data_IF_374740001611
#
_entry.id   IF_374740001611
#
_cell.length_a   1.000
_cell.length_b   1.000
_cell.length_c   1.000
_cell.angle_alpha   90.00
_cell.angle_beta   90.00
_cell.angle_gamma   90.00
#
_symmetry.space_group_name_H-M   'P 1'
#
loop_
_entity.id
_entity.type
_entity.pdbx_description
1 polymer ?
#
# COMPACT_ATOMS: atom_id res chain seq x y z
N UNK A 1 -23.22 -4.33 -30.77
CA UNK A 1 -21.92 -2.95 -30.46
C UNK A 1 -21.26 -3.30 -29.27
N UNK A 2 -20.59 -4.41 -28.94
CA UNK A 2 -19.98 -5.01 -27.99
C UNK A 2 -18.65 -5.91 -28.41
N UNK A 3 -18.61 -6.52 -29.57
CA UNK A 3 -17.33 -7.64 -29.99
C UNK A 3 -16.06 -6.16 -29.91
N UNK A 4 -16.13 -5.36 -30.12
CA UNK A 4 -14.47 -4.39 -30.77
C UNK A 4 -13.94 -3.70 -29.67
N UNK A 5 -14.50 -3.68 -28.21
CA UNK A 5 -13.98 -3.42 -26.78
C UNK A 5 -13.07 -4.77 -26.74
N UNK A 6 -13.22 -5.94 -26.70
CA UNK A 6 -12.44 -7.37 -25.71
C UNK A 6 -10.87 -7.23 -26.82
N UNK A 7 -11.63 -6.41 -28.09
CA UNK A 7 -10.37 -6.79 -28.90
C UNK A 7 -8.83 -5.72 -28.51
N UNK A 8 -9.37 -4.85 -28.59
CA UNK A 8 -8.36 -3.75 -27.56
C UNK A 8 -7.69 -4.07 -26.82
N UNK A 9 -8.05 -4.49 -25.42
CA UNK A 9 -7.71 -5.34 -24.47
C UNK A 9 -7.01 -5.98 -24.42
N UNK A 10 -7.14 -6.79 -25.41
CA UNK A 10 -5.77 -8.13 -25.83
C UNK A 10 -4.47 -7.45 -26.47
N UNK A 11 -4.70 -6.30 -26.98
CA UNK A 11 -3.52 -5.90 -28.17
C UNK A 11 -2.97 -5.02 -26.68
N UNK A 12 -3.10 -4.45 -25.86
CA UNK A 12 -2.47 -3.89 -24.62
C UNK A 12 -1.65 -4.71 -23.76
N UNK A 13 -1.92 -5.77 -23.04
CA UNK A 13 -0.68 -7.04 -22.91
C UNK A 13 0.14 -7.51 -23.56
N UNK A 14 0.02 -7.30 -24.72
CA UNK A 14 0.92 -8.41 -25.59
C UNK A 14 2.28 -7.00 -25.68
N UNK A 15 1.90 -5.59 -25.82
CA UNK A 15 2.68 -4.73 -26.32
C UNK A 15 3.67 -4.89 -25.01
N UNK A 16 3.20 -4.97 -23.28
CA UNK A 16 4.05 -4.65 -22.06
C UNK A 16 4.80 -5.83 -22.16
N UNK A 17 4.83 -6.90 -22.29
CA UNK A 17 5.29 -7.91 -22.20
C UNK A 17 6.78 -7.90 -23.23
N UNK A 18 7.03 -7.34 -24.26
CA UNK A 18 7.52 -7.35 -25.06
C UNK A 18 8.58 -6.46 -24.24
N UNK A 19 8.76 -5.41 -23.40
CA UNK A 19 9.56 -4.29 -22.25
C UNK A 19 10.35 -5.64 -21.99
N UNK A 20 10.04 -6.09 -21.08
CA UNK A 20 10.57 -7.05 -19.88
C UNK A 20 12.02 -7.68 -20.21
N UNK A 21 11.73 -7.85 -21.87
CA UNK A 21 13.20 -8.44 -22.10
C UNK A 21 14.37 -8.01 -22.05
N UNK A 22 14.59 -6.61 -22.48
CA UNK A 22 15.19 -6.07 -22.57
C UNK A 22 16.12 -5.34 -21.75
N UNK A 23 16.09 -5.34 -19.96
CA UNK A 23 16.39 -5.02 -19.06
C UNK A 23 17.83 -5.80 -18.66
N UNK A 24 18.24 -7.17 -19.15
CA UNK A 24 18.69 -7.93 -18.31
C UNK A 24 20.15 -8.28 -19.13
N UNK A 25 21.02 -7.58 -19.34
CA UNK A 25 21.89 -7.39 -20.09
C UNK A 25 23.46 -5.80 -19.25
N UNK A 26 24.39 -6.43 -18.74
CA UNK A 26 25.32 -5.39 -18.15
C UNK A 26 24.43 -4.69 -16.79
N UNK A 27 25.53 -4.80 -15.87
CA UNK A 27 27.39 -4.76 -16.16
C UNK A 27 27.35 -5.97 -14.61
N UNK A 28 28.61 -6.07 -14.73
CA UNK A 28 29.19 -7.21 -14.18
C UNK A 28 30.47 -6.37 -13.42
N UNK A 29 31.14 -6.81 -11.91
CA UNK A 29 32.10 -6.42 -11.48
C UNK A 29 32.36 -4.52 -11.03
N UNK A 30 33.13 -4.23 -10.24
CA UNK A 30 34.09 -5.02 -9.37
C UNK A 30 33.43 -4.60 -7.77
N UNK A 31 33.85 -5.57 -7.02
CA UNK A 31 34.44 -5.82 -5.20
C UNK A 31 35.28 -5.03 -4.92
N UNK A 32 36.24 -4.23 -4.71
CA UNK A 32 37.24 -4.00 -3.75
C UNK A 32 37.25 -3.79 -2.19
N UNK A 33 38.00 -4.12 -1.51
CA UNK A 33 37.62 -4.07 -0.08
C UNK A 33 38.60 -3.01 0.76
N UNK A 34 38.12 -2.99 2.08
CA UNK A 34 39.17 -2.50 3.36
C UNK A 34 38.97 -1.51 4.02
N UNK A 35 39.71 -1.39 5.29
CA UNK A 35 39.75 -0.65 6.29
C UNK A 35 38.69 0.51 6.73
N UNK A 36 38.06 0.39 8.01
CA UNK A 36 38.17 -0.29 9.34
C UNK A 36 38.32 1.36 10.02
N UNK A 37 37.91 1.45 11.17
CA UNK A 37 38.32 2.26 11.81
C UNK A 37 38.19 3.99 12.36
N UNK A 38 36.82 4.40 13.14
CA UNK A 38 37.33 5.71 13.99
C UNK A 38 36.43 5.28 14.92
N UNK A 39 36.80 5.29 16.37
CA UNK A 39 36.33 5.13 17.57
C UNK A 39 36.09 6.66 18.61
N UNK A 40 35.30 6.65 19.75
CA UNK A 40 35.24 8.21 20.58
C UNK A 40 35.22 9.33 19.85
N UNK A 41 34.79 10.23 19.94
CA UNK A 41 34.83 11.31 21.78
C UNK A 41 33.78 11.56 22.34
N UNK A 42 33.65 11.79 23.66
CA UNK A 42 32.21 11.89 24.53
C UNK A 42 32.65 13.89 24.81
N UNK A 43 31.50 14.22 25.45
CA UNK A 43 31.68 15.55 25.99
C UNK A 43 30.13 15.94 26.99
N UNK A 44 30.09 15.94 28.01
CA UNK A 44 29.15 16.60 28.48
C UNK A 44 30.05 18.20 28.64
N UNK A 45 29.10 19.09 29.25
CA UNK A 45 28.25 19.84 29.89
C UNK A 45 28.06 21.37 29.77
N UNK A 46 27.33 22.13 31.07
CA UNK A 46 26.89 22.20 31.48
C UNK A 46 25.97 23.33 31.88
N UNK A 47 24.91 22.91 32.77
CA UNK A 47 24.05 23.66 33.79
C UNK A 47 23.87 24.88 33.86
N UNK A 48 22.49 25.92 33.77
CA UNK A 48 21.61 26.58 34.90
C UNK A 48 20.49 27.01 34.76
N UNK A 49 19.59 26.47 35.74
CA UNK A 49 19.04 26.79 37.19
C UNK A 49 18.26 25.60 37.48
N UNK A 50 18.04 25.73 38.79
CA UNK A 50 17.82 26.24 40.29
C UNK A 50 16.31 27.37 39.79
N UNK A 51 15.32 27.54 40.68
CA UNK A 51 15.29 27.67 42.24
C UNK A 51 14.45 26.24 43.19
N UNK A 52 14.52 26.40 43.96
CA UNK A 52 13.10 25.64 45.24
C UNK A 52 12.39 26.55 45.59
N UNK A 53 11.02 26.01 45.88
CA UNK A 53 11.50 25.49 47.36
C UNK A 53 9.62 25.04 47.60
N UNK A 54 9.21 24.80 48.30
CA UNK A 54 9.52 23.76 49.65
C UNK A 54 9.13 21.82 50.14
N UNK A 55 8.22 21.75 50.48
CA UNK A 55 7.56 20.56 51.27
C UNK A 55 5.90 20.56 51.51
N UNK A 56 5.39 19.24 51.32
CA UNK A 56 3.83 19.67 51.87
C UNK A 56 3.88 17.55 52.25
N UNK A 57 4.29 17.12 53.13
CA UNK A 57 3.98 15.99 54.12
C UNK A 57 3.14 15.94 54.99
N UNK A 58 1.46 15.33 54.74
CA UNK A 58 0.93 14.80 55.93
C UNK A 58 0.35 13.21 55.58
N UNK A 59 0.51 12.44 57.07
CA UNK A 59 0.30 11.36 56.64
C UNK A 59 -0.80 10.72 57.63
N UNK A 60 -1.58 9.42 57.62
CA UNK A 60 -2.47 8.12 58.58
C UNK A 60 -3.34 8.45 58.64
N UNK A 61 -4.20 7.44 59.00
CA UNK A 61 -5.47 7.52 60.10
C UNK A 61 -6.68 7.72 59.87
N UNK A 62 -7.85 7.53 60.37
CA UNK A 62 -8.16 6.08 60.62
C UNK A 62 -9.33 6.12 61.51
N UNK A 63 -10.57 5.59 61.23
CA UNK A 63 -11.78 5.41 61.84
C UNK A 63 -12.88 3.86 62.12
N UNK A 64 -13.45 3.23 62.37
CA UNK A 64 -13.55 1.98 62.26
C UNK A 64 -15.81 2.41 62.72
N UNK A 65 -16.30 1.32 62.59
CA UNK A 65 -17.17 0.59 63.17
C UNK A 65 -18.60 1.14 62.34
N UNK A 66 -19.19 0.20 62.02
CA UNK A 66 -20.32 -0.69 62.84
C UNK A 66 -20.50 -2.00 62.07
N UNK A 67 -21.28 -3.06 62.20
CA UNK A 67 -22.02 -4.31 61.86
C UNK A 67 -23.01 -3.99 61.99
N UNK A 68 -24.18 -4.74 60.80
CA UNK A 68 -25.37 -5.66 61.81
C UNK A 68 -25.68 -6.49 60.99
N UNK A 69 -26.50 -7.71 61.60
CA UNK A 69 -26.64 -8.95 61.11
C UNK A 69 -26.90 -9.05 59.78
N UNK A 70 -26.84 -9.95 58.63
CA UNK A 70 -26.83 -11.41 58.94
C UNK A 70 -28.15 -12.35 58.35
N UNK A 71 -28.61 -12.64 57.18
CA UNK A 71 -29.14 -14.04 56.75
C UNK A 71 -28.23 -14.94 56.07
N UNK A 72 -28.56 -16.64 56.39
CA UNK A 72 -28.59 -17.26 55.51
C UNK A 72 -29.23 -17.80 54.50
N UNK A 73 -28.95 -18.93 53.19
CA UNK A 73 -27.70 -19.57 52.94
C UNK A 73 -28.34 -20.58 51.75
N UNK A 74 -27.58 -20.79 50.71
CA UNK A 74 -27.41 -22.51 49.79
C UNK A 74 -28.52 -22.22 48.57
N UNK A 75 -27.71 -21.66 47.61
CA UNK A 75 -27.75 -22.04 46.01
C UNK A 75 -26.13 -22.01 45.62
N UNK A 76 -25.58 -23.40 45.86
CA UNK A 76 -24.37 -23.97 45.41
C UNK A 76 -24.47 -25.49 44.84
N UNK A 77 -24.89 -26.19 43.97
CA UNK A 77 -25.54 -27.72 43.63
C UNK A 77 -25.31 -27.68 42.39
N UNK A 78 -25.71 -26.47 41.63
CA UNK A 78 -26.31 -27.65 40.11
C UNK A 78 -25.61 -27.05 38.86
N UNK A 79 -24.61 -25.80 39.25
CA UNK A 79 -23.82 -25.18 38.34
C UNK A 79 -22.71 -26.65 37.98
N UNK A 80 -22.16 -27.26 38.86
CA UNK A 80 -21.16 -28.08 38.60
C UNK A 80 -21.72 -29.42 37.54
N UNK A 81 -23.02 -29.58 37.54
CA UNK A 81 -23.46 -30.66 36.80
C UNK A 81 -23.68 -30.35 35.16
N UNK A 82 -23.99 -29.08 34.69
CA UNK A 82 -24.30 -28.36 33.74
C UNK A 82 -22.57 -28.11 33.21
N UNK A 83 -21.58 -27.46 34.05
CA UNK A 83 -20.13 -27.60 33.86
C UNK A 83 -19.72 -28.90 33.21
N UNK A 84 -19.79 -30.15 33.70
CA UNK A 84 -19.64 -31.20 33.61
C UNK A 84 -20.49 -31.63 32.57
N UNK A 85 -21.48 -31.87 32.12
CA UNK A 85 -22.38 -32.17 31.07
C UNK A 85 -21.94 -31.49 29.87
N UNK A 86 -21.36 -29.96 30.11
CA UNK A 86 -21.23 -29.28 28.75
C UNK A 86 -19.74 -29.67 28.39
N UNK A 87 -18.69 -30.18 29.61
CA UNK A 87 -17.54 -30.70 29.14
C UNK A 87 -17.38 -31.67 28.73
N UNK A 88 -18.62 -32.79 28.92
CA UNK A 88 -18.69 -33.99 28.57
C UNK A 88 -19.21 -34.44 26.89
N UNK A 89 -20.03 -33.17 26.39
CA UNK A 89 -20.60 -32.60 25.29
C UNK A 89 -19.27 -32.30 24.49
N UNK A 90 -18.47 -31.23 25.13
CA UNK A 90 -17.25 -30.92 24.19
C UNK A 90 -16.37 -31.77 23.83
N UNK A 91 -16.51 -32.74 24.79
CA UNK A 91 -15.06 -33.68 24.07
C UNK A 91 -15.59 -34.61 23.80
N UNK A 92 -17.06 -35.09 23.77
CA UNK A 92 -17.42 -36.25 23.18
C UNK A 92 -17.84 -35.71 21.23
N UNK A 93 -17.78 -34.44 21.01
CA UNK A 93 -17.43 -33.90 19.69
C UNK A 93 -15.77 -33.79 19.52
N UNK A 94 -15.10 -34.65 20.59
CA UNK A 94 -13.70 -34.76 19.57
C UNK A 94 -13.49 -36.40 20.11
N UNK A 95 -14.14 -37.07 20.03
CA UNK A 95 -14.06 -38.59 19.12
C UNK A 95 -13.01 -38.28 17.63
N UNK A 96 -12.37 -37.80 17.45
CA UNK A 96 -11.74 -37.43 16.42
C UNK A 96 -11.72 -39.24 15.65
N UNK A 97 -12.85 -39.57 14.97
CA UNK A 97 -11.88 -40.64 14.05
C UNK A 97 -10.70 -40.80 13.61
N UNK A 98 -9.82 -41.97 14.20
CA UNK A 98 -8.61 -41.81 13.44
C UNK A 98 -8.62 -42.48 11.84
N UNK A 99 -8.56 -41.46 10.95
CA UNK A 99 -9.00 -41.40 9.59
C UNK A 99 -7.41 -42.35 9.70
N UNK A 100 -7.33 -43.71 9.01
CA UNK A 100 -6.09 -44.22 8.65
C UNK A 100 -5.56 -43.12 7.49
N UNK A 101 -4.16 -42.83 7.66
CA UNK A 101 -3.81 -42.35 6.56
C UNK A 101 -3.08 -43.65 5.64
N UNK A 102 -3.58 -43.12 4.13
CA UNK A 102 -3.70 -44.19 3.50
C UNK A 102 -2.46 -44.25 2.36
N UNK A 103 -2.14 -42.70 2.17
CA UNK A 103 -0.98 -41.99 1.09
C UNK A 103 -0.11 -41.30 1.86
N UNK A 104 1.12 -41.82 1.79
CA UNK A 104 1.90 -41.65 2.85
C UNK A 104 3.37 -40.67 1.31
N UNK A 105 3.26 -39.93 1.02
CA UNK A 105 4.17 -39.19 -0.32
C UNK A 105 5.20 -38.45 0.31
N UNK A 106 6.41 -39.38 -0.08
CA UNK A 106 7.94 -38.91 0.43
C UNK A 106 8.15 -37.41 -0.84
N UNK A 107 7.81 -36.96 -1.91
CA UNK A 107 7.61 -35.87 -2.54
C UNK A 107 6.51 -34.93 -2.74
N UNK A 108 7.16 -33.61 -2.93
CA UNK A 108 5.94 -32.72 -3.50
C UNK A 108 5.40 -33.61 -4.56
N UNK A 109 5.93 -33.96 -5.47
CA UNK A 109 5.56 -34.68 -6.79
C UNK A 109 4.26 -35.58 -6.18
N UNK A 110 4.50 -36.60 -5.88
CA UNK A 110 3.35 -38.05 -5.12
C UNK A 110 2.55 -36.69 -4.47
N UNK A 111 2.76 -35.84 -3.42
CA UNK A 111 1.49 -34.89 -3.08
C UNK A 111 1.01 -34.56 -4.00
N UNK A 112 1.39 -33.64 -5.35
CA UNK A 112 0.71 -33.06 -6.38
C UNK A 112 -0.01 -33.77 -6.98
N UNK A 113 0.41 -35.12 -7.43
CA UNK A 113 -0.37 -36.48 -7.81
C UNK A 113 -1.74 -36.79 -7.03
N UNK A 114 -1.16 -36.92 -5.98
CA UNK A 114 -2.55 -36.70 -4.85
C UNK A 114 -3.73 -36.21 -4.54
N UNK A 115 -3.14 -35.02 -4.36
CA UNK A 115 -4.26 -33.76 -4.67
C UNK A 115 -4.58 -33.34 -5.95
N UNK A 116 -4.21 -33.95 -7.27
CA UNK A 116 -5.17 -33.84 -8.36
C UNK A 116 -5.62 -34.75 -8.72
N UNK A 117 -5.92 -35.86 -8.14
CA UNK A 117 -6.94 -36.79 -8.18
C UNK A 117 -8.36 -36.23 -7.62
N UNK A 118 -9.48 -35.85 -7.73
CA UNK A 118 -10.46 -35.35 -7.23
C UNK A 118 -10.99 -36.46 -6.08
N UNK A 119 -10.72 -38.01 -6.10
CA UNK A 119 -11.19 -39.05 -6.02
C UNK A 119 -10.57 -39.49 -4.75
N UNK A 120 -9.40 -38.72 -4.41
CA UNK A 120 -8.98 -38.99 -3.23
C UNK A 120 -9.15 -37.59 -2.10
N UNK A 121 -9.60 -38.04 -1.12
CA UNK A 121 -9.82 -37.64 0.03
C UNK A 121 -8.74 -36.89 1.04
N UNK A 122 -8.70 -35.81 1.15
CA UNK A 122 -7.76 -35.08 1.71
C UNK A 122 -6.43 -35.62 2.90
N UNK A 123 -8.38 -35.80 4.18
CA UNK A 123 -8.00 -36.56 5.02
C UNK A 123 -7.48 -37.98 5.07
N UNK A 124 -6.82 -38.88 4.16
CA UNK A 124 -6.22 -39.90 3.77
C UNK A 124 -4.73 -39.70 3.25
N UNK A 125 -4.83 -38.55 3.08
CA UNK A 125 -3.11 -38.31 2.79
C UNK A 125 -2.14 -37.77 4.40
N UNK A 126 -0.73 -38.38 4.71
CA UNK A 126 0.01 -37.86 5.26
C UNK A 126 0.61 -36.95 5.23
N UNK A 127 1.02 -35.82 5.54
CA UNK A 127 2.09 -35.04 4.76
C UNK A 127 3.15 -34.54 5.58
N UNK A 128 3.30 -35.10 6.85
CA UNK A 128 4.55 -35.29 7.90
C UNK A 128 5.80 -35.02 6.71
N UNK A 129 6.23 -36.16 6.50
CA UNK A 129 7.42 -36.08 5.12
C UNK A 129 7.59 -34.91 4.45
N UNK A 130 6.61 -33.90 3.92
CA UNK A 130 6.77 -32.73 2.97
C UNK A 130 7.15 -31.52 3.54
N UNK A 131 7.99 -31.11 3.22
CA UNK A 131 8.42 -29.80 3.16
C UNK A 131 8.72 -28.82 2.45
N UNK A 132 8.13 -28.85 1.17
CA UNK A 132 7.51 -27.74 -0.27
C UNK A 132 6.04 -28.52 -0.19
N UNK A 133 5.32 -27.39 -0.24
CA UNK A 133 3.80 -27.19 -0.92
C UNK A 133 3.66 -26.63 -1.74
N UNK A 134 4.63 -25.70 -2.28
CA UNK A 134 4.51 -24.88 -3.16
C UNK A 134 3.75 -25.41 -4.61
N UNK A 135 2.82 -23.91 -5.06
CA UNK A 135 2.38 -24.57 -6.25
C UNK A 135 1.53 -25.53 -5.89
N UNK A 136 1.21 -26.24 -4.61
CA UNK A 136 0.32 -27.33 -4.15
C UNK A 136 -1.17 -27.80 -5.14
N UNK A 137 -2.13 -26.72 -4.57
CA UNK A 137 -3.34 -26.09 -5.33
C UNK A 137 -3.40 -25.51 -6.03
N UNK A 138 -2.09 -25.08 -7.01
CA UNK A 138 -2.13 -24.04 -7.97
C UNK A 138 -3.37 -24.14 -9.23
N UNK A 139 -4.22 -23.19 -9.49
CA UNK A 139 -5.24 -23.01 -10.68
C UNK A 139 -6.07 -24.69 -10.43
N UNK A 140 -5.96 -24.59 -9.12
CA UNK A 140 -6.97 -25.85 -8.28
C UNK A 140 -8.58 -25.48 -8.81
N UNK A 141 -9.70 -26.86 -9.10
CA UNK A 141 -10.99 -26.29 -9.87
C UNK A 141 -11.54 -26.83 -8.84
N UNK A 142 -10.90 -28.08 -8.02
CA UNK A 142 -11.32 -28.56 -6.85
C UNK A 142 -12.28 -28.02 -5.69
N UNK A 143 -13.85 -28.68 -5.22
CA UNK A 143 -14.55 -28.09 -4.24
C UNK A 143 -14.69 -28.42 -3.08
N UNK A 144 -14.30 -29.58 -3.32
CA UNK A 144 -14.33 -30.23 -1.54
C UNK A 144 -12.56 -30.62 -1.19
N UNK A 145 -12.45 -29.75 -0.25
CA UNK A 145 -11.15 -29.80 0.35
C UNK A 145 -11.19 -29.85 1.99
N UNK A 146 -12.06 -31.00 2.28
CA UNK A 146 -12.43 -31.81 3.79
C UNK A 146 -10.96 -32.85 3.79
N UNK A 147 -11.02 -32.65 5.26
CA UNK A 147 -9.67 -33.01 5.66
C UNK A 147 -8.71 -32.54 5.32
N UNK A 148 -8.25 -31.44 4.64
CA UNK A 148 -6.80 -30.65 4.87
C UNK A 148 -6.85 -29.89 6.02
N UNK A 149 -7.85 -29.55 6.78
CA UNK A 149 -7.26 -28.95 8.11
C UNK A 149 -6.88 -29.99 9.10
N UNK A 150 -6.56 -31.44 8.81
CA UNK A 150 -6.15 -32.47 8.94
C UNK A 150 -4.62 -32.41 9.32
N UNK A 151 -4.12 -31.78 8.08
CA UNK A 151 -2.42 -31.82 7.68
C UNK A 151 -1.28 -31.40 8.70
N UNK A 152 -0.81 -32.55 8.72
CA UNK A 152 0.77 -32.05 9.38
C UNK A 152 1.50 -31.06 8.60
N UNK A 153 1.56 -29.66 8.80
CA UNK A 153 2.64 -28.84 7.82
C UNK A 153 3.70 -28.10 8.88
N UNK A 154 4.03 -28.89 9.82
CA UNK A 154 5.17 -28.08 11.07
C UNK A 154 6.75 -28.33 9.77
N UNK A 155 6.54 -29.41 9.11
CA UNK A 155 7.79 -29.49 8.38
C UNK A 155 8.00 -28.80 6.71
N UNK A 156 6.84 -27.84 6.60
CA UNK A 156 6.61 -27.23 5.82
C UNK A 156 7.50 -25.82 5.74
N UNK A 157 8.28 -25.40 4.82
CA UNK A 157 9.25 -23.96 4.74
C UNK A 157 8.97 -23.29 3.37
N UNK A 158 8.31 -23.96 2.93
CA UNK A 158 7.71 -23.06 1.57
C UNK A 158 6.37 -23.57 0.89
N UNK A 159 5.44 -22.05 1.13
CA UNK A 159 4.34 -22.53 0.39
C UNK A 159 3.95 -21.58 -0.39
N UNK A 160 4.93 -20.87 -1.03
CA UNK A 160 4.70 -20.48 -2.50
C UNK A 160 3.39 -20.89 -3.73
N UNK A 161 2.89 -19.78 -3.65
CA UNK A 161 1.80 -19.92 -4.49
C UNK A 161 0.86 -21.42 -3.99
N UNK A 162 0.55 -21.55 -3.15
CA UNK A 162 0.17 -23.00 -2.53
C UNK A 162 -1.85 -23.09 -3.08
N UNK A 163 -1.82 -21.87 -2.85
CA UNK A 163 -3.31 -21.62 -3.62
C UNK A 163 -3.51 -20.38 -4.53
N UNK A 164 -2.66 -20.50 -5.25
CA UNK A 164 -2.64 -19.34 -6.40
C UNK A 164 -3.93 -19.92 -7.53
N UNK A 165 -5.15 -19.11 -7.21
CA UNK A 165 -6.00 -19.34 -8.26
C UNK A 165 -7.05 -20.74 -8.14
N UNK A 166 -6.74 -21.04 -7.07
CA UNK A 166 -7.79 -21.82 -6.07
C UNK A 166 -8.97 -21.24 -6.12
N UNK A 167 -9.42 -21.67 -7.25
CA UNK A 167 -11.04 -21.12 -7.25
C UNK A 167 -11.92 -21.01 -6.35
N UNK A 168 -12.06 -22.49 -6.04
CA UNK A 168 -13.19 -22.19 -4.68
C UNK A 168 -12.46 -22.61 -2.91
N UNK A 169 -11.36 -22.23 -2.85
CA UNK A 169 -10.60 -22.71 -1.86
C UNK A 169 -11.45 -21.04 -0.60
N UNK A 170 -11.90 -22.15 -0.21
CA UNK A 170 -12.25 -21.05 1.66
C UNK A 170 -12.40 -22.53 2.59
N UNK A 171 -11.54 -23.00 3.03
CA UNK A 171 -11.57 -24.13 3.73
C UNK A 171 -10.86 -23.68 5.14
N UNK A 172 -11.22 -24.27 6.27
CA UNK A 172 -10.58 -24.34 7.63
C UNK A 172 -8.94 -24.39 7.43
N UNK A 173 -8.03 -23.63 7.53
CA UNK A 173 -6.60 -23.84 7.92
C UNK A 173 -6.43 -23.39 9.26
N UNK A 174 -6.79 -22.62 10.57
CA UNK A 174 -6.49 -21.89 11.47
C UNK A 174 -5.74 -22.67 12.66
N UNK A 175 -6.00 -23.58 12.12
CA UNK A 175 -4.78 -25.20 12.92
C UNK A 175 -3.51 -25.59 12.34
N UNK A 176 -3.16 -24.84 11.55
CA UNK A 176 -2.06 -25.32 11.21
C UNK A 176 -0.93 -24.50 11.46
N UNK A 177 0.22 -25.40 11.48
CA UNK A 177 1.46 -25.62 12.49
C UNK A 177 2.60 -24.36 11.19
N UNK A 178 2.31 -23.07 10.98
CA UNK A 178 3.13 -22.63 9.80
C UNK A 178 4.46 -22.22 10.54
N UNK A 179 5.00 -22.37 11.64
CA UNK A 179 6.21 -22.00 12.35
C UNK A 179 7.41 -21.97 11.72
N UNK A 180 7.31 -23.13 10.72
CA UNK A 180 8.47 -23.36 10.41
C UNK A 180 8.77 -22.48 8.12
N UNK A 181 7.91 -21.95 7.68
CA UNK A 181 7.52 -21.47 6.52
C UNK A 181 8.25 -20.35 6.84
N UNK A 182 8.76 -19.78 5.25
CA UNK A 182 9.75 -18.88 5.35
C UNK A 182 9.08 -18.23 4.28
N UNK A 183 8.57 -18.61 3.23
CA UNK A 183 8.18 -17.99 2.08
C UNK A 183 6.28 -18.39 2.11
N UNK A 184 5.62 -17.55 1.91
CA UNK A 184 4.42 -17.21 1.62
C UNK A 184 4.16 -16.44 0.39
N UNK A 185 4.94 -16.52 -0.47
CA UNK A 185 4.64 -15.37 -1.70
C UNK A 185 3.51 -16.01 -2.73
N UNK A 186 2.70 -15.38 -2.90
CA UNK A 186 1.28 -15.91 -3.84
C UNK A 186 0.36 -16.47 -2.94
N UNK A 187 0.39 -16.82 -1.80
CA UNK A 187 -0.41 -17.86 -1.17
C UNK A 187 -1.68 -18.05 -1.35
N UNK A 188 -2.49 -16.85 -1.31
CA UNK A 188 -3.41 -16.86 -1.77
C UNK A 188 -3.60 -15.86 -2.98
N UNK A 189 -3.16 -15.76 -3.77
CA UNK A 189 -3.57 -15.16 -5.24
C UNK A 189 -4.25 -15.62 -5.89
N UNK A 190 -5.23 -14.82 -6.13
CA UNK A 190 -6.44 -15.02 -7.15
C UNK A 190 -7.51 -16.02 -6.62
N UNK A 191 -7.06 -16.11 -5.00
CA UNK A 191 -8.00 -17.35 -4.41
C UNK A 191 -9.14 -16.46 -3.83
N UNK A 192 -10.31 -16.16 -4.90
CA UNK A 192 -11.26 -14.83 -4.97
C UNK A 192 -12.30 -15.16 -3.92
N UNK A 193 -12.19 -16.10 -3.39
CA UNK A 193 -13.12 -16.61 -2.30
C UNK A 193 -12.78 -16.97 -0.77
N UNK A 194 -11.36 -16.99 -1.06
CA UNK A 194 -10.81 -16.98 0.64
C UNK A 194 -10.87 -16.39 1.97
N UNK A 195 -11.58 -16.67 2.78
CA UNK A 195 -11.82 -15.41 3.92
C UNK A 195 -12.21 -16.03 5.29
N UNK A 196 -10.72 -17.03 5.34
CA UNK A 196 -10.52 -17.63 7.01
C UNK A 196 -9.51 -17.27 7.34
N UNK A 197 -10.22 -17.26 8.98
CA UNK A 197 -9.22 -17.18 9.84
C UNK A 197 -8.07 -17.69 10.41
N UNK A 198 -7.08 -16.42 9.95
CA UNK A 198 -5.29 -17.06 10.07
C UNK A 198 -4.39 -16.32 11.21
N UNK A 199 -5.31 -15.52 11.66
CA UNK A 199 -4.78 -14.77 12.67
C UNK A 199 -4.45 -15.09 13.77
N UNK A 200 -4.09 -16.19 14.25
CA UNK A 200 -3.37 -17.54 15.22
C UNK A 200 -2.58 -18.15 14.62
N UNK A 201 -2.01 -18.03 13.57
CA UNK A 201 -0.84 -18.59 12.20
C UNK A 201 1.05 -17.72 13.04
N UNK A 202 1.55 -18.42 13.73
CA UNK A 202 2.72 -17.84 13.72
C UNK A 202 3.64 -17.82 12.25
N UNK A 203 4.13 -16.41 11.98
CA UNK A 203 4.63 -16.34 11.01
C UNK A 203 6.00 -15.43 11.27
N UNK A 204 6.16 -15.93 12.52
CA UNK A 204 7.92 -14.87 12.69
C UNK A 204 8.94 -15.35 11.98
N UNK A 205 8.97 -16.25 11.53
CA UNK A 205 9.85 -16.82 10.32
C UNK A 205 9.89 -16.79 8.81
N UNK A 206 8.50 -15.40 8.48
CA UNK A 206 8.55 -15.41 7.44
C UNK A 206 9.32 -14.59 6.46
N UNK A 207 10.23 -14.53 5.72
CA UNK A 207 10.58 -13.62 5.07
C UNK A 207 10.01 -13.18 3.98
N UNK A 208 9.38 -13.45 3.08
CA UNK A 208 8.59 -13.34 2.15
C UNK A 208 6.76 -13.57 1.78
N UNK A 209 6.24 -12.29 1.91
CA UNK A 209 4.61 -12.26 1.65
C UNK A 209 4.58 -11.75 0.40
N UNK A 210 5.30 -11.54 -0.71
CA UNK A 210 4.60 -10.60 -1.93
C UNK A 210 3.50 -11.27 -2.50
N UNK A 211 2.46 -10.42 -2.74
CA UNK A 211 1.21 -11.04 -3.80
C UNK A 211 0.66 -11.63 -2.56
N UNK A 212 0.98 -12.20 -1.51
CA UNK A 212 0.19 -13.19 -0.54
C UNK A 212 -1.68 -12.96 -0.74
N UNK A 213 -2.09 -11.84 -0.64
CA UNK A 213 -3.93 -12.21 -0.91
C UNK A 213 -3.85 -11.15 -2.25
N UNK A 214 -2.87 -11.36 -3.21
CA UNK A 214 -3.23 -9.96 -4.04
C UNK A 214 -4.64 -10.91 -4.79
N UNK A 215 -5.66 -10.16 -5.45
CA UNK A 215 -7.37 -10.53 -5.82
C UNK A 215 -8.06 -11.68 -5.14
N UNK A 216 -7.71 -12.07 -4.05
CA UNK A 216 -8.15 -12.35 -2.71
C UNK A 216 -9.14 -11.93 -2.38
N UNK A 217 -10.26 -11.31 -3.36
CA UNK A 217 -11.53 -9.98 -3.11
C UNK A 217 -11.94 -10.65 -2.08
N UNK A 218 -12.64 -11.82 -1.43
CA UNK A 218 -13.07 -12.21 -0.14
C UNK A 218 -12.70 -11.53 1.44
N UNK A 219 -11.23 -11.73 0.90
CA UNK A 219 -10.35 -11.82 1.82
C UNK A 219 -10.61 -10.40 3.33
N UNK A 220 -10.81 -10.56 4.45
CA UNK A 220 -11.27 -9.64 5.52
C UNK A 220 -11.02 -10.10 6.67
N UNK A 221 -9.66 -10.80 7.27
CA UNK A 221 -9.42 -11.22 8.75
C UNK A 221 -8.15 -10.38 9.06
N UNK A 222 -8.84 -10.22 10.39
CA UNK A 222 -7.63 -9.57 11.44
C UNK A 222 -5.73 -10.60 11.10
N UNK A 223 -5.31 -9.44 10.94
CA UNK A 223 -3.52 -10.09 11.32
C UNK A 223 -2.75 -9.44 11.47
N UNK A 224 -3.65 -8.39 12.69
CA UNK A 224 -2.62 -7.41 13.59
C UNK A 224 -1.69 -8.06 14.67
N UNK A 225 -2.31 -9.57 15.17
CA UNK A 225 -1.56 -10.35 15.80
C UNK A 225 0.20 -11.20 14.84
N UNK A 226 0.13 -11.00 13.56
CA UNK A 226 1.02 -11.43 13.38
C UNK A 226 2.71 -10.94 13.27
N UNK A 227 3.89 -11.67 13.37
CA UNK A 227 5.02 -10.67 14.00
C UNK A 227 5.99 -11.21 12.83
N UNK A 228 5.12 -9.51 11.76
CA UNK A 228 6.39 -9.69 10.89
C UNK A 228 7.62 -8.86 10.62
N UNK A 229 8.41 -8.84 11.79
CA UNK A 229 9.56 -8.40 11.82
C UNK A 229 10.84 -8.80 11.00
N UNK A 230 10.63 -10.45 10.46
CA UNK A 230 11.83 -10.74 9.66
C UNK A 230 11.20 -10.69 8.02
N UNK A 231 10.28 -9.89 8.09
CA UNK A 231 9.41 -9.55 6.33
C UNK A 231 10.31 -8.83 5.93
N UNK A 232 10.97 -9.13 4.09
CA UNK A 232 11.75 -8.54 3.55
C UNK A 232 11.14 -7.90 2.66
N UNK A 233 10.05 -8.71 1.78
CA UNK A 233 9.33 -8.23 0.87
C UNK A 233 7.63 -8.73 0.93
N UNK A 234 7.09 -7.75 0.67
CA UNK A 234 5.64 -7.63 1.26
C UNK A 234 5.31 -6.88 -0.41
N UNK A 235 5.87 -6.97 -1.60
CA UNK A 235 5.27 -6.02 -2.64
C UNK A 235 3.41 -6.47 -3.09
N UNK A 236 2.87 -5.36 -3.55
CA UNK A 236 1.23 -6.26 -3.99
C UNK A 236 0.51 -6.98 -2.97
N UNK A 237 0.85 -6.52 -1.79
CA UNK A 237 0.29 -8.04 -0.67
C UNK A 237 -1.32 -7.94 -0.68
N UNK A 238 -1.36 -7.29 -0.64
CA UNK A 238 -2.96 -7.10 -0.29
C UNK A 238 -4.13 -6.34 -2.35
N UNK A 239 -3.06 -6.36 -3.07
CA UNK A 239 -3.50 -5.59 -4.05
C UNK A 239 -4.61 -6.30 -4.77
N UNK A 240 -5.44 -5.53 -5.28
CA UNK A 240 -7.17 -5.97 -5.29
C UNK A 240 -7.70 -6.97 -4.71
N UNK A 241 -7.78 -6.83 -3.08
CA UNK A 241 -8.45 -7.57 -2.05
C UNK A 241 -9.26 -6.51 -1.72
N UNK A 242 -10.64 -6.64 -2.48
CA UNK A 242 -11.47 -5.16 -2.22
C UNK A 242 -11.69 -5.12 -1.27
N UNK A 243 -12.52 -6.55 -0.67
CA UNK A 243 -12.98 -6.30 0.31
C UNK A 243 -11.94 -5.96 1.96
N UNK A 244 -11.01 -6.14 1.74
CA UNK A 244 -10.17 -5.86 2.83
C UNK A 244 -9.86 -4.68 3.87
N UNK A 245 -10.26 -4.55 5.04
CA UNK A 245 -10.23 -3.21 5.98
C UNK A 245 -9.69 -3.72 7.42
N UNK A 246 -8.77 -4.25 7.57
CA UNK A 246 -8.15 -4.36 8.95
C UNK A 246 -7.10 -3.40 9.33
N UNK A 247 -7.13 -3.13 10.55
CA UNK A 247 -5.59 -2.11 10.66
C UNK A 247 -4.12 -3.15 11.18
N UNK A 248 -3.35 -2.62 11.10
CA UNK A 248 -1.82 -3.16 10.40
C UNK A 248 -0.79 -2.49 11.66
N UNK A 249 -1.54 -1.80 12.48
CA UNK A 249 -0.84 -1.26 13.78
C UNK A 249 0.08 -1.59 13.85
N UNK A 250 0.42 -3.11 14.42
CA UNK A 250 1.23 -3.36 15.63
C UNK A 250 2.39 -4.39 14.98
N UNK A 251 2.28 -4.50 12.98
CA UNK A 251 3.42 -4.88 12.92
C UNK A 251 4.81 -3.76 12.55
N UNK A 252 6.02 -4.65 12.45
CA UNK A 252 7.14 -4.24 12.95
C UNK A 252 7.32 -3.99 11.41
N UNK A 253 7.83 -3.47 10.23
CA UNK A 253 7.50 -3.03 9.25
C UNK A 253 9.24 -2.61 9.01
N UNK A 254 9.63 -2.86 9.65
CA UNK A 254 11.69 -2.20 10.10
C UNK A 254 12.53 -2.86 8.95
N UNK A 255 12.18 -3.92 8.42
CA UNK A 255 12.87 -4.95 7.83
C UNK A 255 12.22 -4.72 6.63
N UNK A 256 11.36 -4.02 5.81
CA UNK A 256 11.27 -3.98 4.64
C UNK A 256 11.46 -2.69 3.86
N UNK A 257 12.25 -2.56 2.65
CA UNK A 257 12.43 -2.13 1.75
C UNK A 257 12.00 -1.48 0.55
N UNK A 258 10.72 -2.25 0.37
CA UNK A 258 9.90 -2.07 -0.77
C UNK A 258 8.07 -2.36 -0.71
N UNK A 259 7.51 -1.22 -0.35
CA UNK A 259 5.76 -1.64 -0.34
C UNK A 259 4.96 -0.96 -1.89
N UNK A 260 5.35 -1.13 -2.78
CA UNK A 260 5.07 -1.12 -4.11
C UNK A 260 4.25 -1.99 -4.48
N UNK A 261 2.82 -0.97 -4.59
CA UNK A 261 1.25 -1.74 -4.84
C UNK A 261 0.98 -2.18 -3.56
N UNK A 262 1.18 -2.03 -2.39
CA UNK A 262 0.50 -3.22 -1.51
C UNK A 262 -0.64 -3.16 -0.94
N UNK A 263 -1.55 -1.55 -1.17
CA UNK A 263 -2.93 -1.64 -1.43
C UNK A 263 -3.71 -1.36 -2.48
N UNK A 264 -2.62 -1.65 -3.78
CA UNK A 264 -3.32 -0.87 -4.76
C UNK A 264 -4.62 -1.90 -5.00
N UNK A 265 -5.65 -1.16 -5.87
CA UNK A 265 -7.33 -1.66 -6.14
C UNK A 265 -7.92 -2.20 -4.49
N UNK A 266 -7.13 -2.25 -3.74
CA UNK A 266 -7.87 -2.41 -2.23
C UNK A 266 -9.27 -1.76 -2.00
N UNK A 267 -9.94 -1.76 -2.74
CA UNK A 267 -11.47 -0.36 -2.75
C UNK A 267 -12.05 -0.10 -1.39
N UNK A 268 -12.03 -0.90 -0.61
CA UNK A 268 -12.83 -1.35 0.61
C UNK A 268 -11.53 -0.26 2.12
N UNK A 269 -10.12 -0.62 1.40
CA UNK A 269 -9.35 -0.47 2.74
C UNK A 269 -9.16 1.04 3.15
N UNK A 270 -9.38 1.19 4.73
CA UNK A 270 -9.01 2.07 5.63
C UNK A 270 -8.60 1.93 6.62
N UNK A 271 -7.78 1.07 6.84
CA UNK A 271 -7.44 -0.16 7.99
C UNK A 271 -5.81 1.33 8.60
N UNK A 272 -6.47 1.04 10.12
CA UNK A 272 -5.18 1.87 10.24
C UNK A 272 -3.72 1.17 10.22
N UNK A 273 -2.64 2.71 9.77
CA UNK A 273 -1.13 2.46 9.48
C UNK A 273 -0.24 2.96 10.25
N UNK A 274 -0.78 4.26 10.76
CA UNK A 274 -0.07 5.11 11.25
C UNK A 274 0.78 4.93 12.52
N UNK A 275 1.35 3.45 12.53
CA UNK A 275 2.00 3.19 13.52
C UNK A 275 3.47 2.31 12.63
N UNK A 276 3.22 2.24 11.83
CA UNK A 276 4.23 1.04 10.48
C UNK A 276 5.57 2.22 10.36
N UNK A 277 6.65 1.71 10.87
CA UNK A 277 7.95 1.80 10.56
C UNK A 277 7.99 2.18 9.33
N UNK A 278 8.39 2.93 8.82
CA UNK A 278 8.86 2.92 6.95
C UNK A 278 9.86 3.36 6.47
N UNK A 279 10.49 3.65 7.47
CA UNK A 279 12.13 4.52 7.66
C UNK A 279 13.11 4.25 6.63
N UNK A 280 13.10 2.68 6.30
CA UNK A 280 14.14 1.58 5.33
C UNK A 280 12.99 1.83 3.86
N UNK A 281 11.86 2.47 3.68
CA UNK A 281 11.63 1.80 2.86
C UNK A 281 12.06 3.14 1.70
N UNK A 282 11.95 2.11 0.40
CA UNK A 282 12.91 3.20 -1.02
C UNK A 282 11.59 3.00 -2.25
N UNK A 283 11.13 2.64 -1.67
CA UNK A 283 10.14 2.25 -3.46
C UNK A 283 8.57 2.17 -2.50
N UNK A 284 7.34 3.28 -3.09
CA UNK A 284 6.03 3.38 -2.52
C UNK A 284 4.92 3.73 -3.95
N UNK A 285 5.84 3.03 -4.93
CA UNK A 285 5.30 3.35 -6.66
C UNK A 285 3.57 2.48 -6.21
N UNK A 286 2.72 3.29 -6.41
CA UNK A 286 0.91 3.32 -6.41
C UNK A 286 0.76 1.94 -5.08
N UNK A 287 1.41 2.82 -3.92
CA UNK A 287 0.82 1.71 -2.92
C UNK A 287 -0.66 1.97 -2.42
N UNK A 288 -1.28 2.99 -2.69
CA UNK A 288 -2.71 3.07 -2.06
C UNK A 288 -3.24 3.77 -4.03
N UNK A 289 -2.80 3.49 -4.73
CA UNK A 289 -3.63 3.68 -6.15
C UNK A 289 -4.99 2.83 -6.70
N UNK A 290 -6.13 3.11 -6.33
CA UNK A 290 -7.25 2.65 -6.58
C UNK A 290 -7.77 2.38 -5.18
N UNK A 291 -7.30 2.63 -3.89
CA UNK A 291 -7.47 2.19 -2.88
C UNK A 291 -8.75 3.69 -2.43
N UNK A 292 -9.73 3.06 -3.06
CA UNK A 292 -11.13 4.60 -3.20
C UNK A 292 -11.46 5.35 -1.97
N UNK A 293 -11.40 3.87 -1.15
CA UNK A 293 -12.00 4.16 0.65
C UNK A 293 -10.34 4.59 1.90
N UNK A 294 -9.87 4.63 0.58
CA UNK A 294 -8.07 4.96 2.19
C UNK A 294 -8.43 6.36 2.72
N UNK A 295 -8.05 7.04 3.88
CA UNK A 295 -7.98 7.79 4.37
C UNK A 295 -7.71 7.94 5.65
N UNK A 296 -6.55 6.76 6.03
CA UNK A 296 -5.92 7.16 7.38
C UNK A 296 -4.49 8.41 7.18
N UNK A 297 -4.64 8.28 8.48
CA UNK A 297 -3.37 9.51 8.89
C UNK A 297 -2.42 8.84 8.71
N UNK A 298 -1.11 9.38 7.80
CA UNK A 298 0.19 8.79 8.02
C UNK A 298 0.89 9.73 7.93
N UNK A 299 0.70 11.10 8.58
CA UNK A 299 1.34 12.06 8.53
C UNK A 299 2.91 12.07 10.12
N UNK A 300 2.85 10.66 10.61
CA UNK A 300 4.40 9.94 11.07
C UNK A 300 5.19 9.83 10.41
N UNK A 301 4.92 9.23 9.51
CA UNK A 301 5.65 8.30 8.65
C UNK A 301 7.21 8.66 7.95
N UNK A 302 8.12 8.65 8.25
CA UNK A 302 9.45 8.89 8.16
C UNK A 302 9.75 8.11 6.49
N UNK A 303 9.28 8.77 5.29
CA UNK A 303 9.61 8.45 4.17
C UNK A 303 11.14 9.10 3.28
N UNK A 304 11.65 9.90 4.61
CA UNK A 304 13.24 9.83 4.00
C UNK A 304 14.35 9.33 3.52
N UNK A 305 14.33 8.07 3.05
CA UNK A 305 14.47 7.48 2.05
C UNK A 305 13.68 7.11 1.32
N UNK A 306 12.91 7.46 0.91
CA UNK A 306 12.20 6.53 -0.52
C UNK A 306 12.28 7.52 -1.77
N UNK A 307 12.36 6.78 -2.94
CA UNK A 307 12.91 7.73 -4.21
C UNK A 307 11.80 7.29 -5.21
N UNK A 308 10.63 6.62 -5.21
CA UNK A 308 9.54 6.20 -5.75
C UNK A 308 8.30 6.27 -4.92
N UNK A 309 7.33 6.94 -5.78
CA UNK A 309 6.01 7.90 -5.12
C UNK A 309 5.19 8.00 -6.25
N UNK A 310 5.70 7.15 -7.49
CA UNK A 310 4.43 7.67 -9.09
C UNK A 310 3.54 6.70 -8.17
N UNK A 311 2.22 6.86 -8.91
CA UNK A 311 0.67 6.96 -8.54
C UNK A 311 0.54 6.73 -6.99
N UNK A 312 0.63 6.87 -5.89
CA UNK A 312 0.98 6.45 -5.05
C UNK A 312 -0.60 6.94 -4.27
N UNK A 313 -1.09 8.01 -4.78
CA UNK A 313 -2.47 8.03 -4.50
C UNK A 313 -3.64 7.80 -5.29
N UNK A 314 -2.94 7.70 -6.96
CA UNK A 314 -3.86 7.36 -7.85
C UNK A 314 -5.12 6.93 -7.47
N UNK A 315 -6.51 7.88 -7.80
CA UNK A 315 -7.57 7.36 -7.59
C UNK A 315 -7.94 6.87 -6.02
N UNK A 316 -7.16 7.45 -5.31
CA UNK A 316 -7.63 7.63 -3.95
C UNK A 316 -8.41 8.48 -3.71
N UNK A 317 -9.93 8.26 -4.26
CA UNK A 317 -11.25 9.02 -3.75
C UNK A 317 -11.50 10.09 -2.42
N UNK A 318 -11.04 9.10 -1.61
CA UNK A 318 -11.72 9.24 -0.20
C UNK A 318 -10.24 10.49 0.40
N UNK A 319 -9.13 9.99 0.10
CA UNK A 319 -7.73 10.90 0.62
C UNK A 319 -7.94 12.12 1.02
N UNK A 320 -7.72 12.78 1.90
CA UNK A 320 -7.37 13.87 2.33
C UNK A 320 -6.71 14.02 3.78
N UNK A 321 -5.15 13.17 3.70
CA UNK A 321 -4.76 13.48 5.20
C UNK A 321 -3.40 14.51 5.15
N UNK A 322 -3.29 15.07 6.09
CA UNK A 322 -2.18 15.60 6.34
C UNK A 322 -0.65 15.27 5.56
N UNK A 323 0.46 15.49 5.35
CA UNK A 323 1.96 15.29 5.05
C UNK A 323 2.63 16.19 4.46
N UNK A 324 2.37 17.18 5.11
CA UNK A 324 3.65 18.72 5.17
C UNK A 324 4.81 18.44 6.16
N UNK A 325 4.42 17.43 7.32
CA UNK A 325 5.75 16.55 7.54
C UNK A 325 7.14 15.58 6.34
N UNK A 326 6.42 15.48 5.28
CA UNK A 326 7.19 14.58 4.74
C UNK A 326 8.02 14.97 3.79
N UNK A 327 9.62 14.40 4.69
CA UNK A 327 10.43 14.66 3.69
C UNK A 327 10.68 13.95 2.52
N UNK A 328 10.56 14.92 1.71
CA UNK A 328 9.91 14.17 0.04
C UNK A 328 11.62 14.65 -0.60
N UNK A 329 12.54 14.46 -0.05
CA UNK A 329 13.78 15.44 -0.52
C UNK A 329 14.91 14.59 -0.97
N UNK A 330 14.58 13.31 -1.65
CA UNK A 330 15.09 11.75 -2.27
C UNK A 330 13.86 11.84 -3.65
N UNK A 331 12.97 11.80 -3.48
CA UNK A 331 11.87 11.68 -4.74
C UNK A 331 12.15 12.36 -5.81
N UNK A 332 12.97 11.39 -7.04
CA UNK A 332 13.05 11.91 -8.53
C UNK A 332 11.77 11.76 -9.30
N UNK A 333 10.88 11.47 -9.36
CA UNK A 333 9.51 11.74 -10.15
C UNK A 333 8.48 11.64 -9.01
N UNK A 334 7.28 12.75 -9.29
CA UNK A 334 6.19 12.65 -8.91
C UNK A 334 4.68 12.19 -10.02
N UNK A 335 5.08 11.86 -10.80
CA UNK A 335 4.17 11.15 -12.02
C UNK A 335 2.90 10.49 -11.04
N UNK A 336 2.10 11.28 -11.73
CA UNK A 336 0.09 11.16 -11.40
C UNK A 336 -0.18 10.94 -10.39
N UNK A 337 0.99 11.46 -9.00
CA UNK A 337 0.85 11.22 -7.68
C UNK A 337 -0.68 11.28 -7.13
N UNK A 338 -1.29 12.30 -7.35
CA UNK A 338 -2.76 12.58 -6.80
C UNK A 338 -3.69 12.60 -7.57
N UNK A 339 -3.54 12.01 -8.94
CA UNK A 339 -3.95 12.03 -9.72
C UNK A 339 -5.54 11.16 -9.47
N UNK A 340 -6.66 11.98 -9.90
CA UNK A 340 -8.41 11.19 -9.41
C UNK A 340 -8.34 11.23 -7.91
N UNK A 341 -7.14 12.01 -6.97
CA UNK A 341 -7.50 11.95 -5.42
C UNK A 341 -8.78 13.24 -5.12
N UNK A 342 -9.72 12.92 -5.81
CA UNK A 342 -10.71 13.80 -5.58
C UNK A 342 -11.01 14.93 -4.66
N UNK A 343 -10.87 14.39 -3.31
CA UNK A 343 -10.77 14.94 -1.84
C UNK A 343 -9.62 15.71 -1.65
N UNK A 344 -8.34 15.33 -2.01
CA UNK A 344 -7.45 15.63 -1.73
C UNK A 344 -7.11 17.42 -1.81
N UNK A 345 -6.61 18.12 -0.57
CA UNK A 345 -6.56 19.45 -0.53
C UNK A 345 -5.57 19.99 0.85
N UNK A 346 -4.29 19.10 0.97
CA UNK A 346 -3.65 19.25 1.94
C UNK A 346 -2.86 20.09 1.98
N UNK A 347 -2.07 20.54 2.49
CA UNK A 347 -0.99 21.70 2.82
C UNK A 347 0.66 20.87 1.78
N UNK A 348 1.28 21.34 0.75
CA UNK A 348 2.15 20.75 0.65
C UNK A 348 3.64 21.49 0.09
N UNK A 349 3.37 22.76 0.49
CA UNK A 349 4.43 24.01 0.11
C UNK A 349 5.54 23.54 0.88
N UNK A 350 5.67 23.10 2.03
CA UNK A 350 6.88 22.39 2.59
C UNK A 350 7.81 21.88 1.75
N UNK A 351 7.25 21.18 0.70
CA UNK A 351 8.20 19.75 0.11
C UNK A 351 9.29 20.23 -0.97
N UNK A 352 10.20 20.03 -0.38
CA UNK A 352 11.83 20.18 -1.25
C UNK A 352 11.28 19.25 -2.33
N UNK A 353 10.58 20.22 -3.47
CA UNK A 353 10.80 19.19 -5.01
C UNK A 353 12.39 19.05 -5.54
N UNK A 354 12.92 19.82 -4.97
CA UNK A 354 13.99 20.09 -5.86
C UNK A 354 14.77 19.30 -6.86
N UNK A 355 14.63 17.90 -6.54
CA UNK A 355 15.24 16.69 -7.05
C UNK A 355 13.89 16.22 -8.64
N UNK A 356 12.64 16.67 -8.22
CA UNK A 356 11.87 16.03 -9.23
C UNK A 356 12.04 16.40 -10.56
N UNK A 357 12.34 15.54 -11.39
CA UNK A 357 12.26 15.73 -13.15
C UNK A 357 10.43 15.33 -13.90
N UNK A 358 10.18 14.67 -12.77
CA UNK A 358 8.42 14.57 -14.06
C UNK A 358 7.14 14.39 -12.83
N UNK A 359 6.75 15.74 -13.11
CA UNK A 359 4.81 16.23 -12.50
C UNK A 359 3.71 16.16 -13.20
N UNK A 360 4.28 14.97 -14.89
CA UNK A 360 2.61 15.06 -15.52
C UNK A 360 2.41 14.08 -14.78
N UNK A 361 0.92 14.56 -14.81
CA UNK A 361 -0.87 14.29 -14.21
C UNK A 361 -0.77 14.39 -13.07
N UNK A 362 0.05 15.04 -12.03
CA UNK A 362 0.82 15.20 -10.63
C UNK A 362 -0.74 15.23 -9.89
N UNK A 363 -1.42 16.32 -9.99
CA UNK A 363 -2.79 16.35 -9.54
C UNK A 363 -4.37 16.35 -10.81
N UNK A 364 -3.99 15.42 -11.91
CA UNK A 364 -4.80 15.47 -13.01
C UNK A 364 -6.35 14.78 -12.44
N UNK A 365 -7.16 15.50 -12.56
CA UNK A 365 -8.71 15.14 -11.60
C UNK A 365 -8.79 15.29 -9.91
N UNK A 366 -7.99 15.73 -9.55
CA UNK A 366 -7.84 16.29 -8.20
C UNK A 366 -9.13 17.31 -7.65
N UNK A 367 -10.05 16.91 -7.88
CA UNK A 367 -11.27 18.05 -8.17
C UNK A 367 -10.85 19.28 -7.27
N UNK A 368 -10.57 19.00 -5.68
CA UNK A 368 -10.72 19.63 -4.75
C UNK A 368 -9.66 20.80 -4.44
N UNK A 369 -7.89 20.24 -4.80
CA UNK A 369 -6.70 20.50 -4.53
C UNK A 369 -6.92 21.79 -5.25
N UNK A 370 -6.61 22.82 -3.79
CA UNK A 370 -6.06 24.24 -4.04
C UNK A 370 -5.15 25.02 -3.25
N UNK A 371 -3.97 24.39 -3.03
CA UNK A 371 -3.45 24.37 -2.01
C UNK A 371 -1.82 24.97 -2.45
N UNK A 372 -1.08 26.31 -2.01
CA UNK A 372 -0.13 26.85 -2.12
C UNK A 372 1.07 26.10 -2.67
N UNK A 373 1.64 26.42 -3.63
CA UNK A 373 2.91 25.38 -4.36
C UNK A 373 4.00 26.65 -5.05
N UNK A 374 3.97 28.39 -4.53
CA UNK A 374 4.91 28.79 -5.47
C UNK A 374 6.07 29.08 -4.64
N UNK A 375 6.38 27.95 -3.31
CA UNK A 375 7.89 28.13 -2.73
C UNK A 375 8.30 26.81 -3.58
N UNK A 376 8.11 25.85 -4.32
CA UNK A 376 8.17 24.74 -4.91
C UNK A 376 9.64 25.39 -6.12
N UNK A 377 10.70 24.52 -5.47
CA UNK A 377 11.88 24.81 -6.94
C UNK A 377 11.70 23.49 -7.77
N UNK A 378 10.82 23.69 -8.58
CA UNK A 378 10.66 23.08 -9.90
C UNK A 378 11.79 23.30 -10.91
N UNK A 379 12.52 24.29 -10.47
CA UNK A 379 13.83 24.33 -11.49
C UNK A 379 14.68 23.18 -11.96
N UNK A 380 14.25 21.39 -11.73
CA UNK A 380 14.87 20.74 -12.48
C UNK A 380 13.41 19.09 -13.24
N UNK A 381 12.36 20.04 -13.37
CA UNK A 381 10.95 19.39 -13.96
C UNK A 381 11.44 19.01 -14.76
N UNK A 382 11.18 18.43 -16.35
CA UNK A 382 11.18 18.33 -17.43
C UNK A 382 9.94 18.04 -18.18
N UNK A 383 8.71 18.26 -17.58
CA UNK A 383 7.57 17.46 -17.89
C UNK A 383 6.18 17.92 -17.16
N UNK A 384 5.83 18.97 -17.59
CA UNK A 384 4.41 19.20 -16.47
C UNK A 384 3.09 18.82 -17.39
N UNK A 385 2.92 18.07 -18.52
CA UNK A 385 1.80 17.64 -18.86
C UNK A 385 0.56 17.56 -18.01
N UNK A 386 -0.81 17.31 -18.36
CA UNK A 386 -1.90 17.50 -17.72
C UNK A 386 -1.66 17.63 -16.52
N UNK A 387 -0.64 17.92 -15.75
CA UNK A 387 -0.08 18.40 -14.07
C UNK A 387 -1.85 18.77 -13.70
N UNK A 388 -2.36 19.86 -13.89
CA UNK A 388 -3.56 20.15 -13.32
C UNK A 388 -4.75 20.25 -14.01
N UNK A 389 -4.94 19.16 -14.74
CA UNK A 389 -5.75 18.78 -15.69
C UNK A 389 -6.94 18.00 -14.90
N UNK A 390 -8.37 18.92 -15.29
CA UNK A 390 -9.42 18.63 -14.36
C UNK A 390 -9.65 18.73 -13.09
N UNK A 391 -8.26 19.26 -12.58
CA UNK A 391 -8.14 20.07 -11.19
C UNK A 391 -8.99 21.66 -10.73
N UNK A 392 -10.18 21.69 -11.34
CA UNK A 392 -11.65 22.17 -11.15
C UNK A 392 -11.36 23.50 -10.26
N UNK A 393 -10.94 22.97 -8.93
CA UNK A 393 -10.74 24.18 -7.72
C UNK A 393 -9.22 24.77 -7.74
N UNK A 394 -8.41 24.33 -8.71
CA UNK A 394 -7.17 24.73 -8.97
C UNK A 394 -7.26 26.53 -9.18
N UNK A 395 -6.69 27.52 -7.85
CA UNK A 395 -6.29 28.44 -8.59
C UNK A 395 -5.16 29.32 -7.87
N UNK A 396 -4.03 28.39 -7.24
CA UNK A 396 -3.10 29.60 -6.40
C UNK A 396 -1.93 29.97 -7.35
N UNK A 397 -1.29 30.86 -7.43
CA UNK A 397 0.57 31.38 -7.08
C UNK A 397 1.22 30.73 -7.25
N UNK A 398 1.68 30.71 -8.87
CA UNK A 398 2.92 30.02 -9.46
C UNK A 398 3.68 30.67 -10.44
N UNK A 399 3.54 31.90 -10.28
CA UNK A 399 4.24 32.66 -10.97
C UNK A 399 5.83 32.81 -11.52
N UNK A 400 5.78 32.43 -9.98
CA UNK A 400 7.80 32.43 -9.72
C UNK A 400 7.98 31.01 -10.38
N UNK A 401 7.80 29.96 -10.72
CA UNK A 401 8.10 29.00 -11.27
C UNK A 401 9.12 29.27 -12.46
N UNK A 402 10.43 28.56 -11.89
CA UNK A 402 11.32 28.65 -13.02
C UNK A 402 10.83 27.08 -14.26
N UNK A 403 10.44 27.53 -15.45
CA UNK A 403 10.29 26.52 -16.25
C UNK A 403 11.62 26.07 -17.15
N UNK A 404 12.80 26.93 -16.64
CA UNK A 404 13.89 26.82 -17.92
C UNK A 404 13.57 25.11 -18.39
N UNK A 405 13.45 24.24 -17.53
CA UNK A 405 14.09 22.93 -18.03
C UNK A 405 12.96 21.82 -18.90
N UNK A 406 12.02 22.74 -18.80
CA UNK A 406 10.37 22.11 -19.09
C UNK A 406 10.07 22.15 -20.57
N UNK A 407 10.08 21.24 -21.29
CA UNK A 407 9.78 20.70 -23.00
C UNK A 407 7.94 21.07 -23.09
N UNK A 408 7.91 20.33 -21.82
CA UNK A 408 6.04 20.13 -22.37
C UNK A 408 5.22 20.52 -21.40
N UNK A 409 3.89 21.33 -21.78
CA UNK A 409 2.94 21.78 -20.65
C UNK A 409 1.60 21.29 -21.30
N UNK A 410 1.89 20.47 -22.42
CA UNK A 410 0.25 20.50 -23.23
C UNK A 410 -0.89 19.34 -22.21
N UNK A 411 -1.60 20.09 -21.92
CA UNK A 411 -3.08 19.67 -21.50
C UNK A 411 -2.94 20.34 -19.99
N UNK A 412 -2.21 20.99 -19.65
CA UNK A 412 -1.35 21.16 -18.28
C UNK A 412 -2.75 21.83 -16.84
N UNK A 413 -3.16 22.67 -17.71
CA UNK A 413 -4.37 23.17 -17.26
C UNK A 413 -5.79 23.15 -17.78
N UNK A 414 -5.77 22.17 -18.59
CA UNK A 414 -6.95 21.83 -19.62
C UNK A 414 -8.32 21.45 -18.75
N UNK A 415 -9.12 22.23 -18.72
CA UNK A 415 -10.67 22.04 -17.76
C UNK A 415 -10.18 22.35 -16.51
N UNK A 416 -9.11 22.73 -16.21
CA UNK A 416 -8.68 23.94 -14.60
C UNK A 416 -9.98 24.89 -14.51
N UNK A 417 -11.17 24.80 -14.17
CA UNK A 417 -12.45 25.63 -14.65
C UNK A 417 -12.15 27.13 -13.53
N UNK A 418 -11.60 26.95 -12.31
CA UNK A 418 -11.19 28.52 -11.99
C UNK A 418 -9.83 28.83 -11.61
N UNK A 419 -9.09 28.22 -12.74
CA UNK A 419 -7.76 28.66 -13.01
C UNK A 419 -7.66 29.88 -13.45
N UNK A 420 -6.64 31.26 -12.69
CA UNK A 420 -6.94 32.48 -13.44
C UNK A 420 -5.56 33.30 -12.60
N UNK A 421 -4.58 32.67 -12.19
CA UNK A 421 -3.48 33.37 -11.94
C UNK A 421 -2.25 33.81 -12.83
N UNK A 422 -1.51 34.45 -12.37
CA UNK A 422 -0.96 35.57 -13.57
C UNK A 422 0.88 34.73 -13.50
N UNK A 423 0.80 33.77 -14.66
CA UNK A 423 2.18 33.69 -15.21
C UNK A 423 3.20 34.55 -15.92
N UNK A 424 3.36 35.40 -15.62
CA UNK A 424 4.49 36.85 -16.68
C UNK A 424 5.92 36.22 -16.46
N UNK A 425 6.02 35.60 -15.14
CA UNK A 425 7.75 35.32 -15.09
C UNK A 425 7.70 33.93 -15.87
N UNK A 426 7.29 33.36 -16.70
CA UNK A 426 7.26 31.68 -16.49
C UNK A 426 8.30 31.89 -17.97
N UNK A 427 9.42 31.05 -17.97
CA UNK A 427 10.42 30.99 -19.06
C UNK A 427 10.09 29.64 -19.54
N UNK A 428 9.20 30.47 -20.85
CA UNK A 428 8.29 29.62 -21.75
C UNK A 428 9.51 29.15 -23.28
N UNK A 429 10.38 29.75 -23.10
CA UNK A 429 11.25 29.46 -24.63
C UNK A 429 11.84 28.30 -24.84
N UNK A 430 12.24 26.81 -24.23
CA UNK A 430 12.43 25.66 -23.97
C UNK A 430 11.14 24.46 -24.01
N UNK A 431 10.21 25.24 -23.92
CA UNK A 431 8.84 24.51 -23.80
C UNK A 431 8.24 24.40 -25.31
N UNK A 432 8.54 22.86 -25.74
CA UNK A 432 8.27 22.28 -27.34
C UNK A 432 6.66 22.00 -27.71
N UNK A 433 5.71 22.10 -26.24
CA UNK A 433 4.40 21.39 -26.67
C UNK A 433 3.35 22.23 -25.56
N UNK A 434 2.65 22.60 -26.06
CA UNK A 434 1.49 23.62 -25.15
C UNK A 434 0.46 23.13 -25.58
N UNK A 435 0.00 22.05 -26.72
CA UNK A 435 -1.38 21.78 -26.91
C UNK A 435 -2.55 21.65 -25.82
N UNK A 436 -3.69 22.49 -26.16
CA UNK A 436 -4.71 22.22 -25.10
C UNK A 436 -4.12 22.77 -23.74
N UNK A 437 -3.23 23.48 -23.31
CA UNK A 437 -2.72 23.66 -21.88
C UNK A 437 -3.61 24.63 -21.18
N UNK A 438 -4.41 25.32 -22.12
CA UNK A 438 -5.82 25.83 -21.43
C UNK A 438 -6.83 25.59 -22.12
N UNK A 439 -7.21 24.50 -22.48
CA UNK A 439 -8.27 24.51 -23.28
C UNK A 439 -9.35 23.77 -22.39
N UNK A 440 -10.83 24.15 -22.18
CA UNK A 440 -11.94 24.39 -21.02
C UNK A 440 -11.63 25.28 -19.71
N UNK A 441 -10.17 26.12 -19.62
CA UNK A 441 -9.94 27.12 -18.84
C UNK A 441 -10.96 28.18 -18.67
N UNK A 442 -12.11 28.38 -18.41
CA UNK A 442 -13.22 29.18 -18.72
C UNK A 442 -13.37 30.44 -17.86
N UNK A 443 -12.49 29.99 -16.71
CA UNK A 443 -11.69 31.56 -15.96
C UNK A 443 -10.44 32.27 -16.16
N UNK A 444 -9.75 31.49 -16.88
CA UNK A 444 -8.52 32.07 -17.48
C UNK A 444 -8.62 33.11 -18.66
N UNK A 445 -7.73 34.11 -17.96
CA UNK A 445 -7.99 35.40 -18.89
C UNK A 445 -6.73 36.44 -18.30
N UNK A 446 -5.55 36.03 -18.18
CA UNK A 446 -4.14 36.68 -18.66
C UNK A 446 -4.00 36.99 -19.61
N UNK A 447 -2.76 38.34 -19.29
CA UNK A 447 -1.57 38.48 -19.78
C UNK A 447 -0.51 37.63 -20.34
N UNK A 448 -0.27 37.38 -21.47
CA UNK A 448 0.70 36.40 -21.56
C UNK A 448 1.46 36.87 -22.99
N UNK A 449 1.31 38.08 -23.12
CA UNK A 449 2.38 39.26 -24.59
C UNK A 449 3.75 38.95 -24.28
N UNK A 450 4.49 38.56 -22.70
CA UNK A 450 5.29 38.80 -22.70
C UNK A 450 6.35 37.45 -22.44
N UNK A 451 5.47 36.11 -22.93
CA UNK A 451 6.32 34.44 -23.41
C UNK A 451 6.99 34.72 -24.29
N UNK A 452 8.29 34.04 -24.44
CA UNK A 452 8.79 33.94 -25.63
C UNK A 452 8.84 32.35 -25.66
N UNK A 453 7.88 32.13 -26.88
CA UNK A 453 7.13 30.39 -27.12
C UNK A 453 7.34 30.54 -28.57
N UNK A 454 8.90 29.26 -28.29
CA UNK A 454 9.20 28.48 -29.67
C UNK A 454 8.60 27.37 -29.48
N UNK A 455 7.71 26.99 -29.41
CA UNK A 455 7.02 25.96 -29.23
C UNK A 455 6.46 25.51 -30.55
N UNK A 456 6.60 24.11 -30.80
CA UNK A 456 7.08 23.25 -32.08
C UNK A 456 4.94 22.77 -32.44
N UNK A 457 4.33 23.06 -31.05
CA UNK A 457 2.71 22.69 -31.01
C UNK A 457 2.17 23.28 -30.27
N UNK A 458 0.93 24.28 -30.32
CA UNK A 458 0.11 24.47 -29.79
C UNK A 458 -1.43 24.55 -30.10
N UNK A 459 -1.52 23.55 -30.34
CA UNK A 459 -2.78 23.09 -30.97
C UNK A 459 -4.26 23.06 -29.95
N UNK A 460 -5.18 23.74 -30.11
CA UNK A 460 -6.12 24.36 -29.52
C UNK A 460 -6.04 24.72 -27.84
N UNK A 461 -4.95 25.31 -27.87
CA UNK A 461 -3.98 26.07 -26.84
C UNK A 461 -5.01 26.80 -25.56
N UNK A 462 -6.04 27.76 -26.27
CA UNK A 462 -6.91 28.50 -25.67
C UNK A 462 -8.36 28.25 -26.07
N UNK A 463 -8.90 27.11 -26.76
CA UNK A 463 -9.85 26.74 -27.36
C UNK A 463 -10.98 26.57 -25.61
N UNK A 464 -12.04 26.97 -25.82
CA UNK A 464 -13.22 26.58 -25.03
C UNK A 464 -12.55 27.49 -23.79
N UNK A 465 -11.39 28.18 -23.52
CA UNK A 465 -11.07 29.04 -22.34
C UNK A 465 -11.54 30.28 -22.45
N UNK A 466 -11.58 31.11 -20.85
CA UNK A 466 -11.66 32.08 -21.01
C UNK A 466 -10.99 33.41 -21.30
N UNK A 467 -10.09 33.21 -22.26
CA UNK A 467 -9.01 34.40 -22.72
C UNK A 467 -9.40 35.66 -23.63
N UNK A 468 -10.32 36.80 -23.38
CA UNK A 468 -10.69 37.58 -24.46
C UNK A 468 -9.76 38.34 -25.23
N UNK A 469 -8.34 38.41 -24.60
CA UNK A 469 -7.37 38.51 -26.24
C UNK A 469 -6.01 37.44 -25.99
N UNK A 470 -6.06 37.06 -27.12
CA UNK A 470 -5.66 36.17 -27.17
C UNK A 470 -3.70 36.76 -27.45
N UNK A 471 -2.63 36.82 -27.14
CA UNK A 471 -1.35 37.27 -27.51
C UNK A 471 -0.76 37.10 -28.87
N UNK A 472 -0.04 38.24 -29.22
CA UNK A 472 0.51 37.84 -30.16
C UNK A 472 1.33 37.46 -30.59
N UNK A 473 2.05 36.76 -30.47
CA UNK A 473 2.96 35.59 -30.69
C UNK A 473 2.26 34.08 -30.94
N UNK A 474 0.88 34.22 -30.54
CA UNK A 474 -0.43 32.72 -30.92
C UNK A 474 -0.91 33.48 -32.27
N UNK A 475 -0.74 34.04 -32.74
CA UNK A 475 -1.34 34.46 -34.14
C UNK A 475 -0.64 33.58 -35.25
#
# INVERSE_FOLDING_TARGET
MQSTFITLLLCCFIAMSCYAKAATTSTKETRHEAISNANQDSKMHPKSHVDEVEKGKIDSKSVVDTNETTTHKNIKSDNNMQEKEIVAKTTAMHTESKTMKKYLPQTKSELKALVDDESIKLSEIDTSAINDMSALFKNSIRKDFSGIESWNVENVTNMYAMFDRAKFFNHDISRWNVKNVTNMDFMFADAAQFNRDISKWNVSNVESMNNMFARAKAFNKPLESWNVANVRYMNAMFLEAESFNQSLNKWDTRSVESMREMFYGAKSFNGALDSLNVENVINMNAMFAFATSFNQNIHTWNVSKVKYMENMFENAISFNQPLESWNVSRVESMLAMFKNAKNFNQPLESWNVSKVREMRSMFEGALRFNQPLNKWNVGRVTSMSSMFKNAKAFNQEIDKWNLADVWNTSEMFRNATSFNQALRFWRTHNIRYMDRMFEGAISFNQDLDYWEVNAKSKMDMFKDSGMRRLPSWYK
#
